data_IF_576709162501
#
_entry.id   IF_576709162501
#
_cell.length_a   1.000
_cell.length_b   1.000
_cell.length_c   1.000
_cell.angle_alpha   90.00
_cell.angle_beta   90.00
_cell.angle_gamma   90.00
#
_symmetry.space_group_name_H-M   'P 1'
#
loop_
_entity.id
_entity.type
_entity.pdbx_description
1 polymer ?
#
# COMPACT_ATOMS: atom_id res chain seq x y z
N UNK A 1 11.02 -55.28 -35.77
CA UNK A 1 11.25 -54.66 -33.88
C UNK A 1 11.87 -53.42 -34.94
N UNK A 2 11.04 -52.55 -35.26
CA UNK A 2 9.89 -51.81 -35.15
C UNK A 2 10.46 -50.56 -34.42
N UNK A 3 10.77 -49.61 -35.01
CA UNK A 3 9.77 -48.27 -35.11
C UNK A 3 9.95 -47.70 -33.51
N UNK A 4 9.98 -46.54 -33.09
CA UNK A 4 9.78 -45.24 -33.48
C UNK A 4 10.66 -44.07 -32.64
N UNK A 5 10.83 -43.34 -33.13
CA UNK A 5 10.08 -42.41 -33.47
C UNK A 5 10.31 -41.35 -31.98
N UNK A 6 11.42 -40.19 -32.38
CA UNK A 6 11.12 -38.83 -32.47
C UNK A 6 11.26 -38.24 -31.27
N UNK A 7 10.94 -36.84 -31.67
CA UNK A 7 10.82 -35.63 -31.24
C UNK A 7 11.50 -35.11 -29.70
N UNK A 8 11.96 -33.85 -29.47
CA UNK A 8 11.79 -32.75 -29.47
C UNK A 8 11.84 -32.49 -28.06
N UNK A 9 12.43 -31.05 -27.28
CA UNK A 9 11.93 -29.96 -27.63
C UNK A 9 13.09 -29.52 -26.14
N UNK A 10 13.94 -28.39 -26.46
CA UNK A 10 13.31 -27.39 -26.70
C UNK A 10 13.98 -26.20 -25.05
N UNK A 11 14.79 -25.66 -25.26
CA UNK A 11 15.13 -24.73 -24.64
C UNK A 11 14.05 -23.61 -23.96
N UNK A 12 13.70 -22.53 -23.26
CA UNK A 12 14.42 -22.19 -22.06
C UNK A 12 14.11 -22.94 -20.85
N UNK A 13 14.42 -23.02 -19.66
CA UNK A 13 14.22 -22.91 -18.17
C UNK A 13 13.47 -21.02 -18.31
N UNK A 14 12.17 -20.77 -18.34
CA UNK A 14 11.82 -19.93 -18.24
C UNK A 14 11.72 -19.73 -16.90
N UNK A 15 12.47 -18.51 -16.83
CA UNK A 15 12.28 -17.63 -15.38
C UNK A 15 10.96 -17.62 -15.25
N UNK A 16 10.27 -18.48 -13.76
CA UNK A 16 9.16 -18.16 -13.66
C UNK A 16 8.69 -16.85 -12.79
N UNK A 17 8.56 -15.98 -13.87
CA UNK A 17 8.44 -14.86 -13.50
C UNK A 17 6.26 -14.80 -13.70
N UNK A 18 5.78 -15.44 -12.87
CA UNK A 18 4.81 -15.15 -12.31
C UNK A 18 4.15 -16.30 -11.68
N UNK A 19 4.38 -15.35 -10.24
CA UNK A 19 2.90 -15.40 -9.14
C UNK A 19 3.15 -14.18 -8.33
N UNK A 20 3.01 -12.39 -8.82
CA UNK A 20 2.27 -11.55 -8.02
C UNK A 20 1.14 -11.19 -8.34
N UNK A 21 0.46 -11.71 -9.31
CA UNK A 21 -1.07 -11.47 -9.58
C UNK A 21 -1.76 -12.15 -8.64
N UNK A 22 -1.96 -11.07 -7.47
CA UNK A 22 -2.76 -11.85 -6.46
C UNK A 22 -2.95 -11.42 -5.17
N UNK A 23 -1.86 -10.38 -4.46
CA UNK A 23 -2.14 -9.49 -3.23
C UNK A 23 -1.89 -8.06 -3.90
N UNK A 24 -2.78 -7.61 -3.61
CA UNK A 24 -3.01 -5.58 -3.31
C UNK A 24 -1.74 -5.38 -2.58
N UNK A 25 -1.16 -4.75 -2.77
CA UNK A 25 -0.03 -4.15 -1.67
C UNK A 25 -0.90 -2.97 -1.07
N UNK A 26 -0.41 -3.02 0.14
CA UNK A 26 -0.91 -2.11 0.80
C UNK A 26 -1.21 -0.46 0.51
N UNK A 27 -0.37 -0.05 -0.06
CA UNK A 27 -0.41 0.99 -0.44
C UNK A 27 -1.28 1.08 -1.70
N UNK A 28 -1.13 0.13 -2.91
CA UNK A 28 -1.90 0.33 -3.80
C UNK A 28 -3.35 0.36 -3.30
N UNK A 29 -3.78 -0.55 -2.01
CA UNK A 29 -5.04 -0.63 -1.34
C UNK A 29 -5.59 0.99 -0.89
N UNK A 30 -4.65 1.88 -0.49
CA UNK A 30 -4.84 3.32 0.19
C UNK A 30 -5.19 4.07 -0.81
N UNK A 31 -4.44 3.94 -2.09
CA UNK A 31 -4.39 4.91 -3.37
C UNK A 31 -6.10 4.48 -4.01
N UNK A 32 -6.67 3.09 -4.23
CA UNK A 32 -7.37 2.77 -4.95
C UNK A 32 -9.00 3.28 -3.82
N UNK A 33 -9.09 3.31 -2.44
CA UNK A 33 -9.80 3.83 -1.17
C UNK A 33 -9.91 5.06 -1.48
N UNK A 34 -8.76 6.39 -1.49
CA UNK A 34 -8.89 7.36 -2.14
C UNK A 34 -9.33 7.96 -2.77
N UNK A 35 -9.61 6.67 -4.30
CA UNK A 35 -10.38 7.21 -4.84
C UNK A 35 -9.78 8.22 -6.12
N UNK A 36 -11.33 9.96 -6.11
CA UNK A 36 -11.10 10.89 -6.78
C UNK A 36 -10.55 11.79 -5.56
N UNK A 37 -10.29 11.61 -4.36
CA UNK A 37 -10.01 12.86 -3.69
C UNK A 37 -8.39 13.08 -3.90
N UNK A 38 -8.57 14.30 -3.95
CA UNK A 38 -7.15 14.59 -4.43
C UNK A 38 -5.71 14.68 -2.87
N UNK A 39 -4.62 14.53 -2.97
CA UNK A 39 -3.81 14.54 -2.23
C UNK A 39 -3.79 15.32 -1.17
N UNK A 40 -3.97 16.60 -1.37
CA UNK A 40 -4.18 17.90 -1.11
C UNK A 40 -5.15 17.88 -0.34
N UNK A 41 -5.98 17.50 -0.78
CA UNK A 41 -7.83 17.29 0.49
C UNK A 41 -7.24 16.46 1.45
N UNK A 42 -6.74 15.09 1.36
CA UNK A 42 -6.25 14.30 2.38
C UNK A 42 -5.37 15.17 3.58
N UNK A 43 -4.25 15.67 3.09
CA UNK A 43 -3.84 16.40 3.31
C UNK A 43 -4.26 17.20 4.29
N UNK A 44 -5.20 17.94 4.31
CA UNK A 44 -5.81 19.49 4.97
C UNK A 44 -6.88 18.87 6.28
N UNK A 45 -7.76 17.47 5.31
CA UNK A 45 -8.16 16.60 6.27
C UNK A 45 -7.85 16.27 7.47
N UNK A 46 -6.19 15.49 6.90
CA UNK A 46 -5.65 14.27 8.47
C UNK A 46 -4.36 14.93 8.98
N UNK A 47 -3.71 16.17 8.21
CA UNK A 47 -2.78 16.87 8.94
C UNK A 47 -1.48 16.00 8.30
N UNK A 48 -1.41 15.36 7.29
CA UNK A 48 -0.16 14.76 7.02
C UNK A 48 0.62 15.50 5.54
N UNK A 49 1.31 15.29 5.23
CA UNK A 49 2.11 16.07 4.22
C UNK A 49 1.78 15.39 2.94
N UNK A 50 2.10 15.89 1.25
CA UNK A 50 1.55 15.09 0.16
C UNK A 50 2.82 13.91 0.13
N UNK A 51 3.68 14.52 0.06
CA UNK A 51 4.85 13.32 0.33
C UNK A 51 4.81 12.43 1.15
N UNK A 52 4.36 12.30 2.25
CA UNK A 52 4.51 11.46 3.20
C UNK A 52 3.22 10.45 2.47
N UNK A 53 2.24 11.17 2.67
CA UNK A 53 0.86 10.30 1.96
C UNK A 53 1.44 9.45 0.51
N UNK A 54 1.97 10.05 -0.38
CA UNK A 54 2.36 9.70 -1.85
C UNK A 54 3.56 8.49 -1.79
N UNK A 55 4.28 8.53 -0.41
CA UNK A 55 5.36 7.70 -0.29
C UNK A 55 4.37 6.32 0.62
N UNK A 56 3.50 6.53 0.93
CA UNK A 56 2.67 5.19 1.92
C UNK A 56 2.39 4.63 0.81
N UNK A 57 1.11 5.36 -0.40
CA UNK A 57 0.61 4.74 -1.68
C UNK A 57 1.53 4.44 -2.48
N UNK A 58 2.88 4.35 -2.50
CA UNK A 58 3.86 3.52 -3.24
C UNK A 58 4.47 1.91 -1.86
N UNK A 59 4.12 1.94 -1.47
CA UNK A 59 4.74 1.22 -0.39
C UNK A 59 5.60 1.10 0.56
N UNK A 60 6.61 2.52 -0.06
CA UNK A 60 7.55 2.85 0.84
C UNK A 60 7.67 3.42 2.12
N UNK A 61 6.37 3.62 2.70
CA UNK A 61 6.21 3.57 4.33
C UNK A 61 5.25 3.02 4.82
N UNK A 62 5.05 2.75 5.86
CA UNK A 62 3.76 1.72 6.59
C UNK A 62 3.99 3.33 7.91
N UNK A 63 2.28 3.54 7.58
CA UNK A 63 1.68 4.55 8.30
C UNK A 63 1.44 4.28 9.43
N UNK A 64 0.79 5.28 10.56
CA UNK A 64 0.72 4.92 11.93
C UNK A 64 -0.98 4.09 11.94
N UNK A 65 -1.36 4.21 13.49
CA UNK A 65 -2.74 3.56 13.42
C UNK A 65 -3.23 4.75 13.74
N UNK A 66 -2.73 6.45 13.69
CA UNK A 66 -3.56 7.46 14.45
C UNK A 66 -3.94 7.85 12.51
N UNK A 67 -3.05 7.80 12.08
CA UNK A 67 -3.25 7.89 10.37
C UNK A 67 -4.22 7.52 9.78
N UNK A 68 -3.92 5.69 10.01
CA UNK A 68 -4.81 5.18 9.56
C UNK A 68 -6.13 4.96 9.83
N UNK A 69 -6.62 5.61 11.39
CA UNK A 69 -8.15 5.42 11.78
C UNK A 69 -8.76 6.89 10.86
N UNK A 70 -7.73 8.20 10.84
CA UNK A 70 -8.34 9.33 10.13
C UNK A 70 -8.49 9.40 8.59
N UNK A 71 -7.58 8.45 8.29
CA UNK A 71 -7.78 7.93 6.54
C UNK A 71 -8.85 6.83 6.32
N UNK A 72 -9.18 5.91 7.75
CA UNK A 72 -10.60 4.84 7.29
C UNK A 72 -11.56 5.92 7.44
N UNK A 73 -11.72 6.86 8.15
CA UNK A 73 -12.97 8.03 8.34
C UNK A 73 -13.23 8.33 7.08
N UNK A 74 -12.22 8.92 6.17
CA UNK A 74 -12.04 10.09 5.09
C UNK A 74 -12.62 9.03 3.81
N UNK A 75 -11.82 7.59 4.20
CA UNK A 75 -12.38 6.72 2.93
C UNK A 75 -13.64 6.03 3.34
N UNK A 76 -14.45 6.07 4.41
CA UNK A 76 -15.75 5.66 4.77
C UNK A 76 -15.32 3.77 4.75
N UNK A 77 -14.56 3.08 5.63
CA UNK A 77 -14.18 2.26 5.50
C UNK A 77 -13.46 1.68 7.36
N UNK A 78 -13.92 0.42 7.49
CA UNK A 78 -13.49 0.58 8.78
C UNK A 78 -12.15 0.17 9.30
N UNK A 79 -11.76 0.89 10.52
CA UNK A 79 -10.77 1.48 10.88
C UNK A 79 -9.79 0.35 11.19
N UNK A 80 -10.72 -0.72 12.21
CA UNK A 80 -9.21 -1.57 12.31
C UNK A 80 -9.45 -3.05 11.36
N UNK A 81 -10.10 -2.85 10.35
CA UNK A 81 -9.80 -3.74 8.94
C UNK A 81 -8.97 -3.20 8.43
N UNK A 82 -8.79 -1.81 8.09
CA UNK A 82 -7.66 -0.62 7.57
C UNK A 82 -5.89 -1.03 8.28
N UNK A 83 -6.52 -0.80 9.65
CA UNK A 83 -5.01 -1.28 10.64
C UNK A 83 -4.62 -2.92 10.02
N UNK A 84 -5.30 -3.50 11.03
CA UNK A 84 -4.86 -5.06 10.32
C UNK A 84 -4.42 -5.02 9.19
N UNK A 85 -4.65 -5.13 8.00
CA UNK A 85 -4.31 -4.87 6.69
C UNK A 85 -2.60 -4.29 6.60
N UNK A 86 -2.69 -3.40 6.89
CA UNK A 86 -1.35 -2.14 7.48
C UNK A 86 -0.13 -3.45 8.13
N UNK A 87 -1.08 -4.51 8.38
CA UNK A 87 0.31 -5.19 9.26
C UNK A 87 0.52 -4.85 10.52
N UNK A 88 -0.42 -3.83 11.56
CA UNK A 88 -0.26 -3.58 12.89
C UNK A 88 -0.94 -4.62 13.49
N UNK A 89 -0.46 -6.13 12.83
CA UNK A 89 -1.17 -6.82 14.37
C UNK A 89 0.18 -7.10 15.29
N UNK A 90 -0.48 -6.68 16.74
CA UNK A 90 -0.41 -6.06 18.20
C UNK A 90 1.19 -4.77 17.92
N UNK A 91 0.27 -3.81 18.44
CA UNK A 91 1.59 -2.47 19.20
C UNK A 91 1.58 -1.79 17.79
N UNK A 92 0.25 -0.72 17.47
CA UNK A 92 0.82 0.18 16.72
C UNK A 92 1.77 0.98 17.44
N UNK A 93 2.92 1.34 16.91
CA UNK A 93 3.87 2.29 17.58
C UNK A 93 3.29 3.36 17.51
N UNK A 94 3.25 3.95 18.86
CA UNK A 94 2.34 5.47 19.21
C UNK A 94 2.81 6.52 18.43
N UNK A 95 4.07 6.37 18.27
CA UNK A 95 4.79 7.46 17.71
C UNK A 95 5.44 7.20 16.08
N UNK A 96 4.81 6.50 14.94
CA UNK A 96 5.38 6.41 14.32
C UNK A 96 4.65 7.60 13.23
N UNK A 97 3.74 8.30 13.44
CA UNK A 97 3.15 9.55 13.14
C UNK A 97 3.67 10.99 13.36
N UNK A 98 5.49 10.35 13.86
CA UNK A 98 5.77 11.74 14.56
C UNK A 98 6.56 12.50 13.59
N UNK A 99 5.96 12.42 12.53
CA UNK A 99 6.96 13.68 11.63
C UNK A 99 5.60 14.11 10.56
N UNK A 100 4.47 14.61 11.37
CA UNK A 100 3.48 15.81 11.52
C UNK A 100 4.12 17.11 11.50
N UNK A 101 4.86 17.02 10.05
CA UNK A 101 5.40 18.47 9.44
C UNK A 101 4.10 19.32 8.76
N UNK A 102 3.45 19.44 9.54
CA UNK A 102 2.32 20.87 9.21
C UNK A 102 2.61 21.84 9.37
N UNK A 103 4.05 22.32 10.07
CA UNK A 103 4.69 23.57 10.29
C UNK A 103 5.26 24.61 9.48
N UNK A 104 5.66 24.02 8.19
CA UNK A 104 6.09 24.94 7.32
C UNK A 104 5.25 25.04 5.87
N UNK A 105 3.91 24.87 5.86
CA UNK A 105 3.27 25.47 4.94
C UNK A 105 2.11 26.39 4.86
N UNK A 106 2.07 26.96 6.16
CA UNK A 106 1.30 28.48 6.23
C UNK A 106 2.33 29.43 6.91
N UNK A 107 3.08 29.68 6.65
CA UNK A 107 4.16 30.84 6.53
C UNK A 107 4.63 31.43 5.12
#
# INVERSE_FOLDING_TARGET
>A
MGDVDQQQTGQPEGVEETETAGAEDFGSLLKRLRGRVSLREVTRRTGVSSSYLSQIERGDRVPGANLLRKLAGLYRVDPEDLIRRAGHGSQPDPFSDQAMDVERAYR
#
